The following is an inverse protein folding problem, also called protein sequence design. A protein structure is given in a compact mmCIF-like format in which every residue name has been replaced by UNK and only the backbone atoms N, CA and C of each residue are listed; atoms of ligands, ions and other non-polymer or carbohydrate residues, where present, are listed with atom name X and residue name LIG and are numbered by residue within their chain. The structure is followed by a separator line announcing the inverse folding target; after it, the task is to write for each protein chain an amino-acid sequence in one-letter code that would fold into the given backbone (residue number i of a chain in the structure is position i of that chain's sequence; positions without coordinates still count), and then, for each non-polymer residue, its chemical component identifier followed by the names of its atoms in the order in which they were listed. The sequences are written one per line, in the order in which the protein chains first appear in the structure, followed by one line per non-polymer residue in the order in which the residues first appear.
data_IF_610465786904
#
_entry.id   IF_610465786904
#
_cell.length_a   1.000
_cell.length_b   1.000
_cell.length_c   1.000
_cell.angle_alpha   90.00
_cell.angle_beta   90.00
_cell.angle_gamma   90.00
#
_symmetry.space_group_name_H-M   'P 1'
#
loop_
_entity.id
_entity.type
_entity.pdbx_description
1 polymer ?
#
# COMPACT_ATOMS: atom_id res chain seq x y z
N UNK A 1 5.40 -45.43 7.75
CA UNK A 1 6.39 -44.13 8.79
C UNK A 1 4.80 -42.95 8.68
N UNK A 2 4.37 -42.92 9.91
CA UNK A 2 3.13 -42.22 10.10
C UNK A 2 3.15 -40.99 10.00
N UNK A 3 2.82 -39.93 9.11
CA UNK A 3 3.15 -38.62 8.93
C UNK A 3 1.77 -38.23 9.65
N UNK A 4 1.91 -37.12 9.81
CA UNK A 4 0.97 -36.09 10.39
C UNK A 4 -0.46 -36.18 9.43
N UNK A 5 -1.39 -36.44 11.26
CA UNK A 5 -2.87 -36.87 10.53
C UNK A 5 -3.32 -35.91 10.34
N UNK A 6 -4.49 -35.53 9.65
CA UNK A 6 -5.46 -34.34 9.80
C UNK A 6 -6.22 -34.15 11.32
N UNK A 7 -6.12 -35.21 12.07
CA UNK A 7 -7.22 -34.86 13.07
C UNK A 7 -6.40 -34.26 14.11
N UNK A 8 -4.80 -34.62 13.96
CA UNK A 8 -3.70 -34.26 15.27
C UNK A 8 -3.63 -32.47 14.19
N UNK A 9 -3.54 -32.57 13.45
CA UNK A 9 -3.56 -30.74 13.22
C UNK A 9 -4.50 -30.24 12.97
N UNK A 10 -6.03 -30.68 13.21
CA UNK A 10 -7.24 -29.69 13.70
C UNK A 10 -7.12 -30.12 15.20
N UNK A 11 -6.75 -30.62 16.18
CA UNK A 11 -7.13 -30.58 17.34
C UNK A 11 -5.82 -29.59 18.03
N UNK A 12 -4.43 -29.57 17.30
CA UNK A 12 -3.33 -28.57 17.83
C UNK A 12 -4.15 -26.93 17.52
N UNK A 13 -4.57 -27.09 16.80
CA UNK A 13 -5.39 -25.74 15.74
C UNK A 13 -6.79 -25.47 16.68
N UNK A 14 -7.13 -26.24 17.15
CA UNK A 14 -8.55 -26.12 18.16
C UNK A 14 -7.82 -25.93 19.54
N UNK A 15 -6.58 -26.48 20.08
CA UNK A 15 -6.06 -26.54 21.35
C UNK A 15 -5.50 -25.21 21.40
N UNK A 16 -4.91 -24.67 20.76
CA UNK A 16 -3.55 -23.26 20.95
C UNK A 16 -4.23 -22.41 19.90
N UNK A 17 -5.46 -22.28 19.15
CA UNK A 17 -5.03 -21.21 18.34
C UNK A 17 -4.42 -20.40 17.74
N UNK A 18 -3.38 -20.79 16.93
CA UNK A 18 -1.89 -20.11 16.47
C UNK A 18 -2.15 -19.37 15.68
N UNK A 19 -1.97 -18.11 15.98
CA UNK A 19 -1.86 -16.91 15.38
C UNK A 19 -0.79 -17.04 13.78
N UNK A 20 -0.02 -17.68 13.87
CA UNK A 20 1.09 -17.66 12.90
C UNK A 20 1.58 -19.34 12.00
N UNK A 21 2.06 -19.18 10.99
CA UNK A 21 2.68 -21.19 10.46
C UNK A 21 3.53 -20.78 11.08
N UNK A 22 4.55 -19.92 11.73
CA UNK A 22 5.66 -19.91 12.84
C UNK A 22 5.25 -21.00 14.43
N UNK A 23 4.10 -20.22 14.52
CA UNK A 23 3.75 -20.33 15.89
C UNK A 23 2.96 -22.02 15.69
N UNK A 24 2.73 -22.37 14.60
CA UNK A 24 2.05 -23.55 14.60
C UNK A 24 2.97 -24.76 14.29
N UNK A 25 4.18 -24.39 13.29
CA UNK A 25 4.98 -25.68 13.63
C UNK A 25 5.97 -25.26 14.97
N UNK A 26 6.24 -24.26 15.57
CA UNK A 26 5.93 -24.74 17.35
C UNK A 26 5.69 -25.61 17.90
N UNK A 27 4.27 -25.56 18.09
CA UNK A 27 3.37 -26.22 18.88
C UNK A 27 3.14 -27.56 18.22
N UNK A 28 3.27 -27.80 17.40
CA UNK A 28 3.29 -29.18 16.45
C UNK A 28 4.98 -29.82 17.30
N UNK A 29 5.65 -28.99 17.43
CA UNK A 29 7.23 -29.69 17.30
C UNK A 29 7.78 -30.13 19.06
N UNK A 30 6.39 -29.11 19.96
CA UNK A 30 6.54 -29.14 20.89
C UNK A 30 5.08 -30.51 21.38
N UNK A 31 4.80 -30.92 20.75
CA UNK A 31 3.97 -32.02 21.25
C UNK A 31 4.79 -33.39 20.82
N UNK A 32 5.99 -33.11 20.01
CA UNK A 32 6.61 -34.44 19.41
C UNK A 32 6.31 -34.74 17.81
N UNK A 33 5.29 -33.78 17.30
CA UNK A 33 5.25 -34.86 16.03
C UNK A 33 5.81 -34.23 15.08
N UNK A 34 6.18 -35.51 14.16
CA UNK A 34 7.36 -35.21 12.83
C UNK A 34 6.16 -34.92 11.88
N UNK A 35 6.99 -33.52 11.15
CA UNK A 35 5.97 -33.15 10.11
C UNK A 35 7.26 -33.11 9.15
N UNK A 36 6.81 -33.37 7.66
CA UNK A 36 7.79 -32.83 6.66
C UNK A 36 6.65 -31.18 6.22
N UNK A 37 7.65 -30.56 5.83
CA UNK A 37 7.30 -29.43 5.38
C UNK A 37 5.97 -28.89 4.27
N UNK A 38 6.33 -30.11 3.08
CA UNK A 38 5.74 -30.27 2.25
C UNK A 38 4.28 -30.84 2.40
N UNK A 39 4.31 -31.57 3.47
CA UNK A 39 3.01 -32.62 4.12
C UNK A 39 2.19 -31.40 4.49
N UNK A 40 2.90 -30.80 5.72
CA UNK A 40 2.12 -29.13 6.36
C UNK A 40 1.57 -28.67 5.70
N UNK A 41 1.71 -27.97 4.38
CA UNK A 41 1.47 -27.04 3.32
C UNK A 41 0.39 -27.49 2.22
N UNK A 42 0.56 -28.99 2.30
CA UNK A 42 -0.65 -29.09 1.80
C UNK A 42 -2.16 -29.63 2.27
N UNK A 43 -1.52 -29.97 3.60
CA UNK A 43 -2.44 -30.60 4.36
C UNK A 43 -3.63 -28.93 4.82
N UNK A 44 -2.37 -27.60 5.15
CA UNK A 44 -3.64 -26.60 5.26
C UNK A 44 -3.79 -25.91 4.06
N UNK A 45 -3.75 -26.16 2.69
CA UNK A 45 -4.38 -25.73 1.52
C UNK A 45 -5.43 -26.40 1.59
N UNK A 46 -5.38 -28.50 1.67
CA UNK A 46 -6.63 -28.97 1.90
C UNK A 46 -7.59 -28.37 2.59
N UNK A 47 -6.91 -27.99 4.06
CA UNK A 47 -7.66 -27.66 5.69
C UNK A 47 -8.79 -26.23 5.03
N UNK A 48 -7.88 -25.21 4.25
CA UNK A 48 -8.46 -24.22 3.99
C UNK A 48 -9.19 -24.74 2.87
N UNK A 49 -9.32 -25.54 1.11
CA UNK A 49 -10.13 -25.70 0.54
C UNK A 49 -11.22 -26.28 1.25
N UNK A 50 -11.43 -26.74 2.63
CA UNK A 50 -12.75 -27.44 3.14
C UNK A 50 -13.38 -26.42 3.97
N UNK A 51 -12.90 -25.47 3.86
CA UNK A 51 -13.52 -24.30 4.92
C UNK A 51 -13.28 -24.40 6.46
N UNK A 52 -12.04 -25.18 6.68
CA UNK A 52 -12.73 -25.81 8.07
C UNK A 52 -11.38 -24.77 8.65
N UNK A 53 -10.48 -24.25 8.04
CA UNK A 53 -9.48 -23.07 8.58
C UNK A 53 -9.59 -21.85 7.29
N UNK A 54 -9.97 -20.83 8.06
CA UNK A 54 -9.73 -19.17 7.17
C UNK A 54 -8.42 -18.52 7.66
N UNK A 55 -7.17 -18.73 6.85
CA UNK A 55 -5.78 -18.20 6.93
C UNK A 55 -6.44 -16.25 6.66
N UNK A 56 -6.80 -16.09 7.88
CA UNK A 56 -7.33 -14.40 8.33
C UNK A 56 -5.49 -13.75 8.03
N UNK A 57 -5.49 -13.20 6.73
CA UNK A 57 -4.19 -11.93 6.96
C UNK A 57 -4.44 -10.96 8.39
N UNK A 58 -3.35 -10.67 9.10
CA UNK A 58 -3.53 -10.30 10.13
C UNK A 58 -4.68 -8.98 10.19
N UNK A 59 -5.66 -9.37 11.39
CA UNK A 59 -6.62 -8.09 11.46
C UNK A 59 -5.61 -6.84 11.71
N UNK A 60 -6.21 -6.10 10.84
CA UNK A 60 -5.34 -4.63 10.65
C UNK A 60 -6.55 -3.61 11.84
N UNK A 61 -6.09 -3.74 13.10
CA UNK A 61 -6.65 -3.14 14.29
C UNK A 61 -6.55 -1.91 14.58
N UNK A 62 -6.13 -1.25 13.87
CA UNK A 62 -5.77 0.59 14.18
C UNK A 62 -5.04 1.09 12.26
N UNK A 63 -5.23 1.96 12.14
CA UNK A 63 -4.36 2.68 10.36
C UNK A 63 -3.30 2.73 10.75
N UNK A 64 -2.63 2.97 12.70
CA UNK A 64 -1.25 2.81 12.40
C UNK A 64 -0.46 1.53 12.08
N UNK A 65 -0.98 -0.04 12.72
CA UNK A 65 -0.96 -1.11 11.99
C UNK A 65 -0.96 -1.24 10.66
N UNK A 66 -1.77 -0.34 9.96
CA UNK A 66 -1.80 -0.21 8.33
C UNK A 66 -0.47 0.37 8.07
N UNK A 67 0.16 1.53 8.44
CA UNK A 67 1.27 2.00 8.11
C UNK A 67 2.31 1.30 8.60
N UNK A 68 2.16 0.69 9.52
CA UNK A 68 3.54 -0.20 9.87
C UNK A 68 3.58 -1.62 9.12
N UNK A 69 2.92 -1.99 8.45
CA UNK A 69 2.69 -3.13 7.52
C UNK A 69 3.45 -2.29 5.66
N UNK A 70 4.75 -2.33 5.89
CA UNK A 70 5.08 -2.21 4.73
C UNK A 70 5.32 -2.85 3.43
N UNK A 71 4.24 -4.12 3.60
CA UNK A 71 3.89 -4.59 2.24
C UNK A 71 2.74 -4.32 1.47
N UNK A 72 2.16 -3.65 2.46
CA UNK A 72 0.60 -3.11 2.12
C UNK A 72 0.85 -1.82 1.37
N UNK A 73 1.77 -0.85 2.32
CA UNK A 73 1.78 0.55 2.57
C UNK A 73 3.23 0.91 1.61
N UNK A 74 4.05 0.22 1.07
CA UNK A 74 4.88 0.62 0.45
C UNK A 74 4.73 2.31 -0.73
N UNK A 75 3.80 1.91 -1.51
CA UNK A 75 3.67 2.98 -2.36
C UNK A 75 3.12 4.50 -1.49
N UNK A 76 3.07 4.09 -0.01
CA UNK A 76 2.54 5.76 0.42
C UNK A 76 3.75 6.06 0.92
N UNK A 77 5.01 5.39 1.82
CA UNK A 77 6.23 5.64 1.45
C UNK A 77 7.15 6.27 0.27
N UNK A 78 6.84 5.78 -0.45
CA UNK A 78 7.49 6.29 -2.07
C UNK A 78 7.10 7.42 -2.53
N UNK A 79 5.67 7.66 -2.16
CA UNK A 79 5.10 9.04 -2.44
C UNK A 79 5.47 9.89 -1.54
N UNK A 80 5.88 10.08 -0.49
CA UNK A 80 6.37 10.61 0.81
C UNK A 80 7.81 11.33 0.81
N UNK A 81 8.82 9.95 0.38
CA UNK A 81 9.94 10.32 -0.46
C UNK A 81 10.35 11.08 -1.43
N UNK A 82 9.38 10.72 -2.39
CA UNK A 82 9.18 11.39 -3.93
C UNK A 82 9.03 12.82 -3.64
N UNK A 83 7.99 13.28 -3.19
CA UNK A 83 7.52 14.53 -3.08
C UNK A 83 8.19 15.00 -2.38
N UNK A 84 8.89 15.00 -0.96
CA UNK A 84 9.68 15.67 0.00
C UNK A 84 10.99 16.08 -0.75
N UNK A 85 11.44 15.03 -1.31
CA UNK A 85 12.64 15.20 -2.12
C UNK A 85 12.56 15.98 -3.17
N UNK A 86 11.31 16.46 -4.21
CA UNK A 86 11.24 16.96 -5.02
C UNK A 86 10.90 18.18 -4.20
N UNK A 87 10.17 18.46 -3.28
CA UNK A 87 10.03 19.99 -2.66
C UNK A 87 11.32 20.54 -2.24
N UNK A 88 12.36 19.72 -1.61
CA UNK A 88 13.48 19.69 -1.44
C UNK A 88 14.96 20.81 -2.38
N UNK A 89 14.28 19.79 -3.16
CA UNK A 89 15.07 20.09 -4.35
C UNK A 89 14.77 21.41 -5.11
N UNK A 90 13.12 21.81 -5.22
CA UNK A 90 12.48 23.20 -5.47
C UNK A 90 13.42 24.34 -4.47
N UNK A 91 13.13 24.02 -3.40
CA UNK A 91 13.50 24.93 -2.53
C UNK A 91 15.01 25.25 -2.61
N UNK A 92 16.10 24.38 -2.43
CA UNK A 92 16.99 24.62 -2.53
C UNK A 92 17.90 25.14 -3.86
N UNK A 93 17.53 25.37 -4.62
CA UNK A 93 17.39 25.71 -6.27
C UNK A 93 18.39 25.52 -6.74
N UNK A 94 18.28 23.77 -6.85
CA UNK A 94 19.45 23.33 -7.12
C UNK A 94 19.01 23.60 -8.51
N UNK A 95 20.38 24.12 -9.41
CA UNK A 95 20.00 24.62 -11.33
C UNK A 95 21.32 23.66 -11.63
N UNK A 96 22.12 22.36 -10.80
CA UNK A 96 24.02 22.21 -11.36
C UNK A 96 23.62 21.47 -11.48
N UNK A 97 24.22 20.00 -12.30
CA UNK A 97 24.55 18.74 -12.54
C UNK A 97 23.56 18.01 -12.27
N UNK A 98 23.72 17.12 -11.19
CA UNK A 98 22.72 15.97 -11.51
C UNK A 98 21.26 16.06 -10.43
N UNK A 99 21.41 17.32 -9.59
CA UNK A 99 20.55 17.52 -8.91
C UNK A 99 18.61 18.57 -10.11
N UNK A 100 19.62 19.05 -11.01
CA UNK A 100 18.87 19.43 -12.08
C UNK A 100 17.45 18.20 -12.78
N UNK A 101 18.60 17.36 -12.64
CA UNK A 101 18.10 16.24 -13.71
C UNK A 101 17.00 15.60 -12.70
N UNK A 102 16.97 15.37 -11.18
CA UNK A 102 16.82 14.90 -10.19
C UNK A 102 15.25 15.13 -10.05
N UNK A 103 15.75 16.88 -10.03
CA UNK A 103 14.31 17.78 -9.82
C UNK A 103 13.41 17.70 -11.15
N UNK A 104 13.62 17.62 -12.24
CA UNK A 104 13.03 17.35 -13.25
C UNK A 104 12.46 16.39 -13.57
N UNK A 105 13.01 14.48 -13.39
CA UNK A 105 12.16 13.62 -13.11
C UNK A 105 11.27 13.19 -12.22
N UNK A 106 11.86 13.63 -11.04
CA UNK A 106 11.11 13.62 -9.69
C UNK A 106 9.50 14.74 -9.79
N UNK A 107 9.68 15.96 -10.27
CA UNK A 107 8.28 17.13 -10.68
C UNK A 107 7.69 16.43 -11.61
N UNK A 108 8.78 15.75 -12.69
CA UNK A 108 7.07 15.26 -14.02
C UNK A 108 6.51 13.99 -13.23
N UNK A 109 7.25 13.28 -12.02
CA UNK A 109 6.45 11.82 -11.38
C UNK A 109 4.82 12.88 -10.44
N UNK A 110 5.50 14.11 -9.76
CA UNK A 110 4.90 15.24 -8.68
C UNK A 110 3.81 15.54 -9.69
N UNK A 111 3.81 16.56 -10.83
CA UNK A 111 2.99 17.23 -11.63
C UNK A 111 2.15 16.02 -12.67
N UNK A 112 2.72 14.90 -12.85
CA UNK A 112 2.37 14.53 -13.98
C UNK A 112 1.56 12.87 -13.44
N UNK A 113 2.05 12.33 -12.85
CA UNK A 113 1.53 10.96 -12.51
C UNK A 113 0.72 10.80 -10.84
N UNK A 114 1.66 11.05 -9.63
CA UNK A 114 1.19 11.00 -8.63
C UNK A 114 -0.12 11.49 -8.08
N UNK A 115 -0.25 12.58 -8.24
CA UNK A 115 -1.71 13.25 -7.85
C UNK A 115 -3.03 12.63 -8.64
N UNK A 116 -2.76 12.07 -9.84
CA UNK A 116 -3.95 11.50 -10.47
C UNK A 116 -3.81 10.00 -9.75
N UNK A 117 -3.18 9.07 -9.47
CA UNK A 117 -2.76 8.01 -8.68
C UNK A 117 -3.42 7.91 -7.54
N UNK A 118 -3.14 9.02 -7.24
CA UNK A 118 -3.42 8.77 -5.33
C UNK A 118 -4.99 9.27 -5.40
N UNK A 119 -5.71 10.03 -6.25
CA UNK A 119 -6.75 10.73 -6.33
C UNK A 119 -8.04 9.12 -6.68
N UNK A 120 -7.16 8.43 -7.57
CA UNK A 120 -8.47 7.10 -8.35
C UNK A 120 -8.01 6.37 -6.99
N UNK A 121 -6.77 6.13 -6.15
CA UNK A 121 -6.71 5.35 -4.68
C UNK A 121 -7.68 5.79 -3.79
N UNK A 122 -8.04 7.36 -3.56
CA UNK A 122 -8.99 8.00 -3.11
C UNK A 122 -10.80 7.24 -3.38
N UNK A 123 -10.65 7.55 -4.69
CA UNK A 123 -12.02 7.43 -5.34
C UNK A 123 -12.17 5.83 -5.26
N UNK A 124 -11.44 5.20 -5.59
CA UNK A 124 -11.83 3.65 -6.39
C UNK A 124 -10.63 2.92 -5.49
N UNK A 125 -11.02 2.26 -4.42
CA UNK A 125 -10.70 1.48 -3.50
C UNK A 125 -9.75 -0.17 -4.64
N UNK A 126 -9.03 -0.65 -4.25
CA UNK A 126 -8.50 -1.56 -4.44
C UNK A 126 -9.55 -3.01 -5.11
N UNK A 127 -8.88 -3.21 -6.45
CA UNK A 127 -10.60 -4.38 -6.75
C UNK A 127 -11.50 -3.99 -7.40
N UNK A 128 -12.15 -2.63 -7.45
CA UNK A 128 -12.84 -2.19 -7.93
C UNK A 128 -13.03 -1.95 -9.47
N UNK A 129 -12.21 -1.36 -9.77
CA UNK A 129 -11.79 -1.45 -11.38
C UNK A 129 -10.59 -2.17 -11.81
N UNK A 130 -10.44 -2.19 -13.16
CA UNK A 130 -9.62 -2.48 -13.67
C UNK A 130 -7.91 -2.54 -13.68
N UNK A 131 -7.18 -3.22 -14.18
CA UNK A 131 -5.63 -2.27 -13.86
C UNK A 131 -5.55 -1.31 -15.06
N UNK A 132 -6.07 -1.35 -16.13
CA UNK A 132 -6.32 -0.37 -17.76
C UNK A 132 -6.57 0.50 -16.72
N UNK A 133 -7.80 0.50 -16.58
CA UNK A 133 -8.86 1.59 -16.04
C UNK A 133 -8.44 2.55 -15.32
N UNK A 134 -7.47 1.77 -14.21
CA UNK A 134 -7.06 2.44 -13.17
C UNK A 134 -5.71 3.38 -13.84
N UNK A 135 -5.02 2.84 -14.59
CA UNK A 135 -3.99 3.62 -15.29
C UNK A 135 -4.96 5.04 -16.60
N UNK A 136 -5.42 4.59 -17.02
CA UNK A 136 -6.21 5.65 -17.65
C UNK A 136 -6.66 6.80 -16.78
N UNK A 137 -7.44 6.72 -16.21
CA UNK A 137 -8.37 7.52 -15.07
C UNK A 137 -7.01 8.40 -14.47
N UNK A 138 -5.83 7.35 -13.86
CA UNK A 138 -4.67 8.54 -13.08
C UNK A 138 -3.86 9.48 -13.96
N UNK A 139 -3.94 8.93 -15.23
CA UNK A 139 -2.99 10.08 -16.51
C UNK A 139 -4.61 11.06 -16.34
N UNK A 140 -5.15 10.92 -16.75
CA UNK A 140 -6.52 11.73 -16.67
C UNK A 140 -6.88 12.67 -15.82
N UNK A 141 -6.88 12.46 -14.56
CA UNK A 141 -6.91 12.74 -13.50
C UNK A 141 -5.66 13.67 -12.99
N UNK A 142 -4.70 13.15 -13.11
CA UNK A 142 -3.37 14.10 -13.40
C UNK A 142 -3.22 15.46 -13.63
N UNK A 143 -3.25 14.99 -15.11
CA UNK A 143 -3.48 16.09 -16.02
C UNK A 143 -4.87 17.66 -15.70
N UNK A 144 -5.96 16.93 -15.13
CA UNK A 144 -6.99 17.77 -14.69
C UNK A 144 -6.49 18.83 -13.47
N UNK A 145 -6.01 17.62 -12.87
CA UNK A 145 -5.30 18.66 -11.49
C UNK A 145 -4.48 19.51 -11.58
N UNK A 146 -3.61 19.21 -12.44
CA UNK A 146 -2.33 20.30 -12.71
C UNK A 146 -2.71 21.56 -13.93
N UNK A 147 -3.75 21.03 -14.38
CA UNK A 147 -4.53 22.04 -14.82
C UNK A 147 -5.22 22.81 -14.27
N UNK A 148 -5.91 22.26 -13.38
CA UNK A 148 -6.73 23.26 -12.62
C UNK A 148 -5.76 23.92 -11.40
N UNK A 149 -4.91 23.24 -10.95
CA UNK A 149 -3.79 23.58 -9.47
C UNK A 149 -2.83 25.58 -10.56
N UNK A 150 -2.62 25.00 -12.33
CA UNK A 150 -2.29 25.93 -12.75
C UNK A 150 -3.50 27.38 -13.47
N UNK A 151 -4.19 26.81 -13.36
CA UNK A 151 -5.66 28.03 -13.28
C UNK A 151 -6.01 28.28 -11.88
N UNK A 152 -5.98 27.88 -11.15
CA UNK A 152 -6.81 28.59 -9.77
C UNK A 152 -5.42 29.34 -8.94
N UNK A 153 -3.78 28.97 -9.41
CA UNK A 153 -2.64 30.04 -9.52
C UNK A 153 -3.04 31.72 -10.63
N UNK A 154 -2.74 30.88 -11.58
CA UNK A 154 -2.83 31.95 -12.87
C UNK A 154 -4.12 32.55 -12.60
N UNK A 155 -5.12 32.77 -11.93
CA UNK A 155 -6.72 33.70 -11.67
C UNK A 155 -6.13 34.24 -10.44
N UNK A 156 -4.56 34.48 -10.10
CA UNK A 156 -4.26 35.36 -8.69
C UNK A 156 -2.66 35.78 -8.93
N UNK A 157 -2.16 36.67 -8.12
CA UNK A 157 -0.84 37.39 -8.30
C UNK A 157 0.69 36.07 -8.30
N UNK A 158 -0.27 34.83 -7.91
CA UNK A 158 0.61 34.15 -7.34
C UNK A 158 1.09 33.67 -8.03
N UNK A 159 0.64 33.29 -9.30
CA UNK A 159 2.00 32.28 -10.95
C UNK A 159 3.35 32.98 -10.73
N UNK A 160 4.04 32.12 -9.41
CA UNK A 160 5.18 31.39 -9.38
C UNK A 160 5.19 29.95 -9.66
N UNK A 161 5.90 29.62 -9.72
CA UNK A 161 6.43 28.39 -10.48
C UNK A 161 6.79 27.62 -8.98
N UNK A 162 7.57 28.72 -7.83
CA UNK A 162 7.94 27.78 -6.73
C UNK A 162 6.25 27.71 -5.63
N UNK A 163 5.26 28.26 -6.20
CA UNK A 163 3.86 28.74 -5.05
C UNK A 163 3.40 27.23 -5.93
N UNK A 164 3.34 26.91 -6.85
CA UNK A 164 2.80 26.19 -7.84
C UNK A 164 3.10 24.08 -7.18
N UNK A 165 4.39 24.06 -6.94
CA UNK A 165 5.17 22.96 -6.19
C UNK A 165 4.72 22.49 -4.82
N UNK A 166 4.50 23.58 -4.03
CA UNK A 166 4.18 23.70 -2.54
C UNK A 166 2.80 23.74 -2.37
N UNK A 167 1.43 23.98 -3.03
CA UNK A 167 0.07 23.79 -3.38
C UNK A 167 -0.02 22.12 -3.82
N UNK A 168 1.06 21.82 -4.85
CA UNK A 168 0.54 20.49 -5.30
C UNK A 168 1.14 19.75 -3.82
N UNK A 169 1.85 19.96 -3.51
CA UNK A 169 2.91 18.80 -2.31
C UNK A 169 2.18 18.79 -1.21
N UNK A 170 1.26 20.37 -0.69
CA UNK A 170 0.17 19.88 0.26
C UNK A 170 -0.83 18.93 -0.14
N UNK A 171 -1.56 19.42 -1.42
CA UNK A 171 -2.45 18.03 -2.14
C UNK A 171 -2.15 16.68 -1.85
N UNK A 172 -0.80 16.13 -2.66
CA UNK A 172 -0.24 14.79 -2.37
C UNK A 172 -0.13 14.41 -0.93
N UNK A 173 0.31 15.22 -0.43
CA UNK A 173 0.21 14.80 0.91
C UNK A 173 -0.94 13.93 1.71
N UNK A 174 -2.27 15.80 1.56
CA UNK A 174 -3.20 14.87 2.06
C UNK A 174 -3.64 13.96 1.37
N UNK A 175 -4.15 13.68 -0.10
CA UNK A 175 -4.32 13.11 -1.04
C UNK A 175 -3.57 11.82 -0.81
N UNK A 176 -2.40 11.49 -0.10
CA UNK A 176 -1.75 10.37 0.25
C UNK A 176 -2.45 9.38 1.36
N UNK A 177 -2.61 10.08 2.83
CA UNK A 177 -3.49 10.32 3.81
C UNK A 177 -4.64 9.45 3.56
N UNK A 178 -5.47 10.44 2.77
CA UNK A 178 -7.54 9.45 2.48
C UNK A 178 -6.86 8.42 1.32
N UNK A 179 -6.12 8.50 0.83
CA UNK A 179 -5.65 6.97 -0.20
C UNK A 179 -5.49 5.88 0.62
N UNK A 180 -4.69 6.43 1.59
CA UNK A 180 -4.05 5.23 3.07
C UNK A 180 -5.14 4.86 3.62
N UNK A 181 -6.15 5.61 4.01
CA UNK A 181 -7.08 5.84 4.81
C UNK A 181 -8.20 4.86 4.28
N UNK A 182 -8.46 5.11 2.97
CA UNK A 182 -9.64 4.17 2.50
C UNK A 182 -9.36 2.69 1.67
N UNK A 183 -7.90 2.70 1.99
CA UNK A 183 -7.60 1.23 1.84
C UNK A 183 -7.39 0.87 3.01
N UNK A 184 -7.12 1.37 3.92
CA UNK A 184 -7.43 0.38 5.37
C UNK A 184 -8.92 0.35 5.55
N UNK A 185 -9.92 1.38 5.45
CA UNK A 185 -11.10 0.80 5.33
C UNK A 185 -11.70 -0.33 4.87
N UNK A 186 -11.54 -0.12 3.17
CA UNK A 186 -11.59 -1.30 2.42
C UNK A 186 -11.47 -2.47 3.00
N UNK A 187 -10.00 -2.58 3.62
CA UNK A 187 -9.63 -4.18 3.63
C UNK A 187 -10.31 -4.35 5.31
N UNK A 188 -10.22 -3.50 5.71
CA UNK A 188 -10.89 -3.70 7.23
C UNK A 188 -12.94 -4.31 6.98
N UNK A 189 -13.16 -3.69 6.26
CA UNK A 189 -14.82 -4.21 5.81
C UNK A 189 -14.42 -5.77 4.70
N UNK A 190 -14.03 -5.50 4.87
CA UNK A 190 -13.45 -7.00 3.78
C UNK A 190 -13.50 -8.30 4.84
N UNK A 191 -13.33 -8.08 5.88
CA UNK A 191 -13.13 -9.25 6.58
C UNK A 191 -14.16 -9.23 7.75
#
# INVERSE_FOLDING_TARGET
MPGLTRAELVDVVRKHHPSTLASLKKYLNEEGIKFIDEELLSLIRQLQSDGTIKLSMKNVTSFKDYLIDIWNTWWFYLVIIVTVSELSLVLSNAQVGAALFLRNVFGLGVLGIIPGFLTVLVVFPRGQINTLEKIALSIFLSVLISITVGVLLGLGPFFQPSNNIIVLTVYIILADVAAGYRSYDFLRKSH
#
